data_IF_895377875078
#
_entry.id   IF_895377875078
#
_cell.length_a   1.000
_cell.length_b   1.000
_cell.length_c   1.000
_cell.angle_alpha   90.00
_cell.angle_beta   90.00
_cell.angle_gamma   90.00
#
_symmetry.space_group_name_H-M   'P 1'
#
loop_
_entity.id
_entity.type
_entity.pdbx_description
1 polymer ?
#
# COMPACT_ATOMS: atom_id res chain seq x y z
N UNK A 1 -18.44 46.90 2.91
CA UNK A 1 -18.07 46.23 3.59
C UNK A 1 -16.82 45.77 3.30
N UNK A 2 -15.45 45.78 3.82
CA UNK A 2 -14.29 45.95 3.51
C UNK A 2 -13.91 44.38 4.59
N UNK A 3 -14.07 43.49 2.91
CA UNK A 3 -13.40 42.07 3.53
C UNK A 3 -11.84 41.91 3.32
N UNK A 4 -10.82 42.20 4.80
CA UNK A 4 -10.00 41.94 5.25
C UNK A 4 -9.60 40.93 6.11
N UNK A 5 -9.10 39.28 5.00
CA UNK A 5 -9.34 38.52 4.94
C UNK A 5 -9.13 37.94 3.91
N UNK A 6 -7.26 37.80 3.78
CA UNK A 6 -6.18 36.63 4.21
C UNK A 6 -4.84 37.44 4.04
N UNK A 7 -4.22 38.00 4.28
CA UNK A 7 -3.25 38.39 4.73
C UNK A 7 -2.55 39.27 6.21
N UNK A 8 -2.79 38.37 7.14
CA UNK A 8 -2.39 38.43 8.26
C UNK A 8 -0.99 37.60 8.37
N UNK A 9 0.02 38.55 8.31
CA UNK A 9 1.43 38.33 8.11
C UNK A 9 1.86 36.81 9.33
N UNK A 10 1.76 35.30 8.54
CA UNK A 10 2.59 34.56 9.35
C UNK A 10 4.08 34.79 8.74
N UNK A 11 4.60 35.68 9.87
CA UNK A 11 6.07 36.52 9.82
C UNK A 11 6.25 35.89 11.43
N UNK A 12 5.66 34.93 12.49
CA UNK A 12 6.90 34.29 12.98
C UNK A 12 8.47 33.54 12.30
N UNK A 13 9.46 33.57 11.99
CA UNK A 13 10.15 33.71 11.35
C UNK A 13 10.14 32.39 10.64
N UNK A 14 10.05 32.12 9.71
CA UNK A 14 9.89 30.84 8.75
C UNK A 14 11.27 29.59 9.48
N UNK A 15 10.88 28.08 9.56
CA UNK A 15 11.46 27.83 10.71
C UNK A 15 12.99 27.07 9.53
N UNK A 16 13.94 27.05 9.92
CA UNK A 16 15.37 26.75 9.57
C UNK A 16 14.82 25.50 8.58
N UNK A 17 15.69 25.31 7.13
CA UNK A 17 15.50 24.52 6.53
C UNK A 17 15.59 23.11 6.94
N UNK A 18 16.55 22.60 7.96
CA UNK A 18 16.52 21.36 8.42
C UNK A 18 15.25 21.06 9.02
N UNK A 19 14.44 21.99 9.81
CA UNK A 19 13.51 21.65 10.37
C UNK A 19 11.80 21.64 9.05
N UNK A 20 11.92 22.56 8.33
CA UNK A 20 11.28 22.58 7.17
C UNK A 20 11.56 21.05 6.57
N UNK A 21 12.49 20.59 6.44
CA UNK A 21 12.94 19.10 5.85
C UNK A 21 11.91 17.81 6.62
N UNK A 22 12.70 18.23 8.18
CA UNK A 22 11.89 17.25 9.18
C UNK A 22 10.43 17.01 9.29
N UNK A 23 9.84 18.52 8.92
CA UNK A 23 8.08 18.25 9.01
C UNK A 23 7.83 17.78 7.92
N UNK A 24 8.42 18.22 6.35
CA UNK A 24 8.08 17.57 5.55
C UNK A 24 7.79 16.18 5.38
N UNK A 25 9.32 15.19 6.19
CA UNK A 25 9.28 13.76 6.38
C UNK A 25 8.32 13.37 7.15
N UNK A 26 7.33 14.13 7.69
CA UNK A 26 6.10 13.62 8.03
C UNK A 26 4.70 13.47 7.20
N UNK A 27 5.08 14.11 5.92
CA UNK A 27 3.98 13.64 5.00
C UNK A 27 3.66 12.16 4.26
N UNK A 28 3.29 11.53 4.84
CA UNK A 28 2.76 10.08 4.16
C UNK A 28 1.97 10.09 2.81
N UNK A 29 2.84 9.63 1.46
CA UNK A 29 2.13 9.53 0.12
C UNK A 29 2.29 10.76 -0.36
N UNK A 30 3.73 11.34 -0.11
CA UNK A 30 4.09 12.44 -1.12
C UNK A 30 3.16 14.02 -1.68
N UNK A 31 2.12 14.12 -1.12
CA UNK A 31 1.05 14.86 -1.02
C UNK A 31 1.45 16.50 -1.29
N UNK A 32 2.46 16.69 -0.79
CA UNK A 32 2.99 18.12 -0.61
C UNK A 32 4.23 18.40 -1.89
N UNK A 33 4.55 17.61 -2.98
CA UNK A 33 4.94 17.33 -3.66
C UNK A 33 4.23 17.62 -5.23
N UNK A 34 2.78 16.75 -4.79
CA UNK A 34 1.47 16.80 -5.83
C UNK A 34 1.23 18.03 -6.04
N UNK A 35 1.19 19.05 -4.43
CA UNK A 35 0.08 19.86 -4.69
C UNK A 35 0.91 21.05 -5.13
N UNK A 36 2.41 20.95 -4.78
CA UNK A 36 3.57 21.84 -5.44
C UNK A 36 3.33 22.14 -6.76
N UNK A 37 3.02 21.44 -7.59
CA UNK A 37 2.82 21.82 -9.05
C UNK A 37 1.71 22.48 -9.66
N UNK A 38 1.16 22.82 -8.44
CA UNK A 38 -0.31 23.83 -8.68
C UNK A 38 -0.24 25.31 -7.71
N UNK A 39 0.81 24.65 -6.69
CA UNK A 39 0.79 25.95 -5.26
C UNK A 39 2.33 26.29 -4.94
N UNK A 40 3.07 26.56 -5.93
CA UNK A 40 4.83 26.88 -5.70
C UNK A 40 4.37 27.74 -4.12
N UNK A 41 5.40 27.32 -3.40
CA UNK A 41 5.55 27.49 -1.57
C UNK A 41 4.92 26.97 -0.78
N UNK A 42 4.09 26.18 -1.25
CA UNK A 42 2.90 25.37 -0.38
C UNK A 42 3.92 24.80 0.72
N UNK A 43 4.61 23.88 0.39
CA UNK A 43 5.71 22.95 1.65
C UNK A 43 6.03 24.57 2.64
N UNK A 44 6.90 25.48 2.43
CA UNK A 44 7.03 26.61 3.20
C UNK A 44 5.86 26.62 3.75
N UNK A 45 4.88 27.15 3.76
CA UNK A 45 3.46 27.59 4.06
C UNK A 45 3.04 26.35 5.47
N UNK A 46 2.87 25.15 4.81
CA UNK A 46 2.78 24.44 5.67
C UNK A 46 3.28 23.92 6.92
N UNK A 47 4.74 23.66 6.61
CA UNK A 47 5.99 24.07 7.77
C UNK A 47 5.65 24.81 8.59
N UNK A 48 5.67 26.04 8.15
CA UNK A 48 5.14 27.18 9.25
C UNK A 48 3.84 27.18 9.85
N UNK A 49 3.19 26.13 9.14
CA UNK A 49 1.46 26.52 10.06
C UNK A 49 2.09 25.31 11.49
N UNK A 50 3.00 24.54 10.34
CA UNK A 50 2.83 22.94 11.71
C UNK A 50 3.49 23.52 12.73
N UNK A 51 5.11 24.15 12.44
CA UNK A 51 5.85 24.65 13.41
C UNK A 51 4.74 25.95 14.62
N UNK A 52 4.26 26.69 14.15
CA UNK A 52 3.13 27.66 15.26
C UNK A 52 2.43 26.19 16.00
N UNK A 53 1.67 25.77 15.08
CA UNK A 53 0.84 24.66 16.32
C UNK A 53 1.03 23.64 17.36
N UNK A 54 2.42 23.61 16.72
CA UNK A 54 3.81 22.75 17.75
C UNK A 54 3.87 24.06 18.58
N UNK A 55 4.42 25.11 18.43
CA UNK A 55 4.81 25.74 19.41
C UNK A 55 3.91 26.61 20.24
N UNK A 56 2.54 26.38 19.67
CA UNK A 56 1.27 27.06 20.77
C UNK A 56 1.18 26.14 21.83
N UNK A 57 1.66 25.02 21.93
CA UNK A 57 1.58 24.29 23.12
C UNK A 57 2.28 22.90 23.33
N UNK A 58 3.94 23.03 23.21
CA UNK A 58 5.01 22.44 22.72
C UNK A 58 4.95 21.13 24.23
N UNK A 59 4.72 21.88 24.93
CA UNK A 59 5.03 20.45 25.94
C UNK A 59 3.66 19.65 26.11
N UNK A 60 2.66 19.93 25.67
CA UNK A 60 1.80 19.20 25.52
C UNK A 60 1.62 18.06 24.17
N UNK A 61 1.80 18.50 23.42
CA UNK A 61 2.29 17.84 21.90
C UNK A 61 3.61 17.06 22.32
N UNK A 62 4.19 17.54 22.83
CA UNK A 62 5.80 16.20 23.35
C UNK A 62 4.98 15.57 23.96
N UNK A 63 4.50 15.35 25.02
CA UNK A 63 3.45 14.37 25.79
C UNK A 63 2.62 13.50 25.17
N UNK A 64 2.12 14.23 24.12
CA UNK A 64 1.13 13.22 23.33
C UNK A 64 2.27 12.36 22.15
N UNK A 65 2.81 12.91 21.24
CA UNK A 65 3.68 12.04 21.08
C UNK A 65 4.50 10.99 21.49
N UNK A 66 5.11 11.39 22.85
CA UNK A 66 5.75 10.16 23.49
C UNK A 66 4.33 9.41 23.90
N UNK A 67 3.30 9.52 24.02
CA UNK A 67 2.61 8.90 24.30
C UNK A 67 2.34 7.51 23.20
N UNK A 68 1.94 8.31 22.12
CA UNK A 68 1.50 7.55 20.69
C UNK A 68 2.92 7.12 20.51
N UNK A 69 4.10 7.28 20.45
CA UNK A 69 4.81 6.50 20.05
C UNK A 69 5.40 5.17 21.66
N UNK A 70 5.06 5.26 22.59
CA UNK A 70 4.49 4.06 23.36
C UNK A 70 3.55 3.41 22.71
N UNK A 71 2.36 3.54 22.81
CA UNK A 71 1.24 2.54 22.28
C UNK A 71 1.76 1.92 20.36
N UNK A 72 2.69 2.32 19.81
CA UNK A 72 3.35 2.13 18.64
C UNK A 72 4.20 0.72 18.71
N UNK A 73 5.44 1.24 19.85
CA UNK A 73 6.61 0.42 20.29
C UNK A 73 6.90 -0.12 21.66
N UNK A 74 5.46 0.19 22.28
CA UNK A 74 5.04 -0.43 23.54
C UNK A 74 6.09 0.42 24.65
N UNK A 75 5.60 0.47 25.86
CA UNK A 75 5.98 0.87 26.71
C UNK A 75 7.84 0.98 27.05
N UNK A 76 8.36 0.11 26.98
CA UNK A 76 9.92 -0.53 26.69
C UNK A 76 10.37 -0.25 25.09
N UNK A 77 9.61 0.42 24.31
CA UNK A 77 10.36 0.17 22.98
C UNK A 77 10.64 -1.12 22.46
N UNK A 78 9.79 -2.26 22.32
CA UNK A 78 10.58 -3.30 22.22
C UNK A 78 9.36 -3.98 21.36
N UNK A 79 8.70 -3.26 20.82
CA UNK A 79 7.63 -4.42 19.86
C UNK A 79 7.78 -3.43 18.68
N UNK A 80 8.14 -5.02 18.39
CA UNK A 80 8.29 -4.84 16.62
C UNK A 80 7.74 -6.03 15.72
N UNK A 81 7.21 -6.03 14.61
CA UNK A 81 6.88 -4.41 13.87
C UNK A 81 6.30 -3.55 14.60
N UNK A 82 6.46 -2.05 14.44
CA UNK A 82 5.18 -1.48 15.41
C UNK A 82 3.71 -1.74 15.33
N UNK A 83 3.11 -1.32 16.19
CA UNK A 83 1.45 -1.09 16.08
C UNK A 83 1.50 0.02 15.20
N UNK A 84 0.61 -0.28 14.06
CA UNK A 84 0.31 1.02 13.26
C UNK A 84 -0.95 1.93 14.19
N UNK A 85 -0.62 3.20 14.09
CA UNK A 85 -1.10 4.01 14.93
C UNK A 85 -0.77 5.07 14.26
N UNK A 86 -1.62 6.01 14.23
CA UNK A 86 -1.66 7.26 13.72
C UNK A 86 -0.56 8.30 15.18
N UNK A 87 0.66 8.56 14.23
CA UNK A 87 1.11 9.56 15.56
C UNK A 87 0.58 10.83 15.37
N UNK A 88 1.26 11.19 16.66
CA UNK A 88 0.47 12.92 17.23
C UNK A 88 0.95 13.52 15.94
N UNK A 89 2.26 13.94 15.66
CA UNK A 89 2.71 14.74 14.98
C UNK A 89 2.32 14.27 13.61
N UNK A 90 1.85 13.08 13.21
CA UNK A 90 1.13 13.18 11.73
C UNK A 90 -0.10 13.86 11.95
N UNK A 91 -1.06 13.89 13.05
CA UNK A 91 -2.10 14.46 13.34
C UNK A 91 -2.14 15.28 13.24
N UNK A 92 -1.06 16.51 13.76
CA UNK A 92 -0.65 18.08 13.19
C UNK A 92 -0.23 18.42 12.24
N UNK A 93 0.31 17.87 11.70
CA UNK A 93 0.38 17.35 10.38
C UNK A 93 -0.53 17.90 9.29
N UNK A 94 -1.46 16.89 9.53
CA UNK A 94 -2.96 16.76 8.82
C UNK A 94 -4.01 17.97 9.06
N UNK A 95 -3.56 18.40 10.38
CA UNK A 95 -4.35 19.54 10.44
C UNK A 95 -3.80 20.49 9.90
N UNK A 96 -2.43 21.22 9.96
CA UNK A 96 -1.78 22.19 9.35
C UNK A 96 -1.81 21.68 7.91
N UNK A 97 -1.93 21.10 7.21
CA UNK A 97 -2.43 20.73 5.31
C UNK A 97 -4.07 20.94 5.34
N UNK A 98 -4.83 20.94 6.08
CA UNK A 98 -6.24 21.06 5.75
C UNK A 98 -6.07 22.60 6.14
N UNK A 99 -5.83 22.93 7.28
CA UNK A 99 -5.95 24.55 7.59
C UNK A 99 -5.28 25.07 5.81
N UNK A 100 -4.42 25.17 5.29
CA UNK A 100 -4.24 25.44 4.24
C UNK A 100 -4.73 25.34 3.30
N UNK A 101 -4.86 24.13 3.19
CA UNK A 101 -5.66 23.52 2.11
C UNK A 101 -7.02 24.40 1.72
N UNK A 102 -7.80 25.05 2.75
CA UNK A 102 -8.80 25.82 2.70
C UNK A 102 -8.93 27.16 1.47
N UNK A 103 -7.80 27.13 0.89
CA UNK A 103 -7.39 28.62 0.54
C UNK A 103 -7.24 27.92 -0.92
N UNK A 104 -7.00 26.69 -1.46
CA UNK A 104 -6.70 26.23 -2.59
C UNK A 104 -7.78 27.02 -3.86
N UNK A 105 -8.90 26.82 -3.54
CA UNK A 105 -9.48 27.73 -4.50
C UNK A 105 -9.19 29.38 -4.47
N UNK A 106 -8.92 29.81 -3.55
CA UNK A 106 -8.54 31.26 -3.90
C UNK A 106 -7.17 31.11 -4.59
N UNK A 107 -6.24 30.66 -4.01
CA UNK A 107 -4.70 30.36 -5.05
C UNK A 107 -4.87 30.27 -6.75
N UNK A 108 -5.61 29.16 -6.40
CA UNK A 108 -5.74 28.35 -8.20
C UNK A 108 -6.68 29.71 -8.54
N UNK A 109 -7.56 30.10 -8.48
CA UNK A 109 -8.61 31.54 -8.81
C UNK A 109 -7.42 32.85 -9.36
N UNK A 110 -6.78 33.10 -8.32
CA UNK A 110 -6.07 34.40 -8.22
C UNK A 110 -5.06 34.12 -9.63
N UNK A 111 -4.67 32.68 -9.35
CA UNK A 111 -3.38 32.29 -10.85
C UNK A 111 -4.14 31.89 -12.02
N UNK A 112 -5.07 32.36 -12.48
CA UNK A 112 -5.85 31.85 -13.33
C UNK A 112 -6.24 30.87 -14.04
N UNK A 113 -5.71 29.97 -13.26
CA UNK A 113 -6.03 28.15 -13.23
C UNK A 113 -6.97 27.45 -12.86
N UNK A 114 -7.72 28.51 -12.09
CA UNK A 114 -8.75 27.41 -11.34
C UNK A 114 -9.74 26.84 -12.31
N UNK A 115 -10.27 25.52 -12.40
CA UNK A 115 -11.57 25.05 -12.80
C UNK A 115 -12.03 23.62 -11.51
N UNK A 116 -12.69 23.41 -12.08
CA UNK A 116 -13.67 21.95 -10.76
C UNK A 116 -12.79 20.81 -11.00
N UNK A 117 -12.45 20.64 -12.06
CA UNK A 117 -11.75 19.22 -12.37
C UNK A 117 -10.53 19.39 -11.82
N UNK A 118 -9.41 20.83 -12.06
CA UNK A 118 -8.21 20.37 -11.26
C UNK A 118 -8.66 20.14 -9.85
N UNK A 119 -9.67 21.30 -9.10
CA UNK A 119 -9.71 21.01 -7.56
C UNK A 119 -9.59 19.41 -6.88
N UNK A 120 -10.69 19.18 -8.28
CA UNK A 120 -11.09 17.53 -7.69
C UNK A 120 -10.20 17.17 -7.74
N UNK A 121 -9.20 16.80 -8.74
CA UNK A 121 -8.15 16.09 -9.19
C UNK A 121 -6.99 16.27 -8.19
N UNK A 122 -6.41 17.49 -7.55
CA UNK A 122 -5.68 17.88 -6.34
C UNK A 122 -6.00 16.89 -5.10
N UNK A 123 -7.34 17.36 -4.99
CA UNK A 123 -8.14 16.99 -3.48
C UNK A 123 -8.01 15.52 -3.62
N UNK A 124 -8.15 14.68 -4.62
CA UNK A 124 -8.64 13.08 -5.05
C UNK A 124 -7.19 12.82 -4.53
N UNK A 125 -5.93 13.52 -5.06
CA UNK A 125 -4.21 13.54 -4.84
C UNK A 125 -4.03 13.63 -3.10
N UNK A 126 -4.72 13.77 -2.38
CA UNK A 126 -4.59 13.90 -0.88
C UNK A 126 -5.08 13.32 -0.06
N UNK A 127 -6.43 13.09 -0.43
CA UNK A 127 -7.36 11.96 -0.12
C UNK A 127 -6.60 10.28 0.14
N UNK A 128 -6.85 9.67 1.29
CA UNK A 128 -6.04 8.75 1.70
C UNK A 128 -7.20 7.99 0.24
N UNK A 129 -6.81 6.75 -0.07
CA UNK A 129 -7.69 5.63 -1.25
C UNK A 129 -8.47 4.74 -0.29
N UNK A 130 -9.24 5.11 0.73
CA UNK A 130 -9.89 4.55 1.34
C UNK A 130 -10.65 2.94 0.82
N UNK A 131 -10.86 2.90 -0.57
CA UNK A 131 -11.27 2.02 -1.25
C UNK A 131 -9.78 0.96 -1.02
N UNK A 132 -8.90 1.13 -0.94
CA UNK A 132 -7.58 0.02 -0.67
C UNK A 132 -8.20 -0.81 0.60
N UNK A 133 -8.38 0.65 1.67
CA UNK A 133 -7.81 -0.10 2.73
C UNK A 133 -8.83 -0.86 3.35
N UNK A 134 -10.06 -0.64 3.08
CA UNK A 134 -11.72 -1.46 3.47
C UNK A 134 -11.41 -1.91 2.61
N UNK A 135 -11.37 -2.00 1.68
CA UNK A 135 -11.13 -3.62 0.53
C UNK A 135 -10.15 -4.48 1.07
N UNK A 136 -9.28 -4.31 1.55
CA UNK A 136 -8.05 -4.94 2.51
C UNK A 136 -8.22 -5.27 3.67
N UNK A 137 -9.29 -4.78 4.69
CA UNK A 137 -9.86 -5.71 5.56
C UNK A 137 -10.95 -6.03 5.69
N UNK A 138 -11.58 -5.99 4.58
CA UNK A 138 -12.64 -6.93 3.97
C UNK A 138 -12.51 -7.95 3.69
N UNK A 139 -11.17 -8.32 2.90
CA UNK A 139 -10.71 -9.71 3.13
C UNK A 139 -10.14 -10.31 3.87
N UNK A 140 -10.01 -9.58 4.52
CA UNK A 140 -9.27 -10.54 5.86
C UNK A 140 -9.43 -12.04 5.97
N UNK A 141 -8.79 -13.09 6.18
CA UNK A 141 -9.05 -14.28 6.55
C UNK A 141 -8.06 -15.15 7.57
N UNK A 142 -8.18 -15.91 8.12
CA UNK A 142 -7.39 -16.71 8.90
C UNK A 142 -6.29 -17.42 7.86
N UNK A 143 -5.42 -17.05 8.17
CA UNK A 143 -3.56 -16.93 7.74
C UNK A 143 -3.67 -18.59 7.06
N UNK A 144 -3.96 -18.94 6.27
CA UNK A 144 -3.95 -20.11 5.37
C UNK A 144 -2.31 -21.09 5.48
N UNK A 145 -2.73 -22.63 5.55
CA UNK A 145 -1.77 -23.42 5.95
C UNK A 145 -0.40 -23.24 5.38
N UNK A 146 -0.18 -22.19 4.96
CA UNK A 146 0.94 -22.37 4.40
C UNK A 146 2.53 -22.37 5.34
N UNK A 147 3.63 -23.18 4.25
CA UNK A 147 4.98 -22.90 4.96
C UNK A 147 5.21 -21.51 5.21
N UNK A 148 6.13 -21.58 6.84
CA UNK A 148 6.19 -19.82 7.21
C UNK A 148 7.63 -18.99 6.38
N UNK A 149 7.22 -17.90 5.99
CA UNK A 149 8.56 -17.32 5.25
C UNK A 149 9.98 -17.94 5.10
N UNK A 150 10.29 -17.85 6.56
CA UNK A 150 11.67 -18.28 7.41
C UNK A 150 11.70 -19.58 6.49
N UNK A 151 11.26 -20.06 5.90
CA UNK A 151 11.28 -21.79 5.57
C UNK A 151 11.19 -21.61 3.79
N UNK A 152 10.96 -20.86 3.19
CA UNK A 152 10.80 -20.88 2.31
C UNK A 152 11.71 -20.98 0.90
N UNK A 153 12.05 -21.54 -0.34
CA UNK A 153 13.32 -21.14 -1.07
C UNK A 153 12.86 -20.74 -2.42
N UNK A 154 13.63 -20.00 -3.00
CA UNK A 154 14.13 -19.21 -3.99
C UNK A 154 14.09 -19.62 -5.04
N UNK A 155 13.34 -19.27 -6.00
CA UNK A 155 13.49 -19.45 -7.70
C UNK A 155 12.08 -20.28 -8.32
N UNK A 156 12.37 -21.53 -8.78
CA UNK A 156 11.11 -21.60 -10.00
C UNK A 156 10.56 -22.95 -9.70
N UNK A 157 9.72 -22.80 -9.01
CA UNK A 157 8.53 -24.23 -9.08
C UNK A 157 7.20 -24.26 -9.38
N UNK A 158 6.39 -25.65 -9.42
CA UNK A 158 5.41 -25.41 -10.42
C UNK A 158 4.56 -24.66 -9.56
N UNK A 159 3.24 -24.20 -10.29
CA UNK A 159 1.93 -23.55 -9.81
C UNK A 159 1.83 -24.21 -8.72
N UNK A 160 0.95 -23.29 -7.55
CA UNK A 160 0.57 -24.05 -6.87
C UNK A 160 -1.12 -24.09 -6.20
N UNK A 161 -1.69 -24.91 -6.32
CA UNK A 161 -3.23 -25.71 -6.32
C UNK A 161 -3.53 -25.39 -5.12
N UNK A 162 -4.63 -24.64 -4.89
CA UNK A 162 -5.15 -24.53 -3.48
C UNK A 162 -5.77 -25.73 -3.04
N UNK A 163 -5.33 -26.95 -1.74
CA UNK A 163 -6.39 -28.20 -1.71
C UNK A 163 -6.93 -28.15 -0.60
N UNK A 164 -6.14 -27.50 0.59
CA UNK A 164 -6.88 -27.27 2.34
C UNK A 164 -8.11 -26.46 2.28
N UNK A 165 -8.42 -25.52 1.40
CA UNK A 165 -9.47 -24.54 1.53
C UNK A 165 -10.88 -25.05 0.48
N UNK A 166 -11.64 -25.47 1.32
CA UNK A 166 -13.22 -25.93 0.59
C UNK A 166 -13.93 -24.78 0.17
N UNK A 167 -13.84 -23.63 0.02
CA UNK A 167 -14.66 -22.55 -0.53
C UNK A 167 -13.19 -22.28 -2.04
N UNK A 168 -11.86 -22.48 -1.96
CA UNK A 168 -11.19 -22.05 -3.22
C UNK A 168 -10.43 -23.29 -3.56
N UNK A 169 -11.18 -24.48 -3.12
CA UNK A 169 -10.48 -25.24 -3.81
C UNK A 169 -10.31 -25.86 -5.33
N UNK A 170 -8.81 -26.48 -5.76
CA UNK A 170 -9.01 -26.22 -6.57
C UNK A 170 -8.74 -24.88 -7.59
N UNK A 171 -8.34 -23.67 -6.72
CA UNK A 171 -8.11 -22.55 -7.22
C UNK A 171 -6.52 -22.86 -7.57
N UNK A 172 -5.94 -21.94 -8.16
CA UNK A 172 -4.69 -21.56 -8.53
C UNK A 172 -4.65 -19.70 -8.23
N UNK A 173 -3.03 -20.00 -6.72
CA UNK A 173 -2.57 -19.44 -6.44
C UNK A 173 -1.51 -18.78 -7.45
N UNK A 174 -2.28 -17.52 -7.54
CA UNK A 174 -1.20 -16.85 -8.91
C UNK A 174 -0.18 -15.82 -8.36
N UNK A 175 -0.64 -15.05 -7.10
CA UNK A 175 0.45 -14.13 -6.89
C UNK A 175 0.67 -14.58 -4.74
N UNK A 176 1.82 -13.98 -4.07
CA UNK A 176 1.77 -14.46 -2.67
C UNK A 176 2.77 -13.82 -2.71
N UNK A 177 2.61 -13.24 -0.94
CA UNK A 177 3.41 -12.09 -0.31
C UNK A 177 3.06 -12.05 1.36
N UNK A 178 4.28 -12.92 1.89
CA UNK A 178 4.12 -12.69 3.42
C UNK A 178 5.55 -12.25 3.71
N UNK A 179 5.03 -11.80 5.00
CA UNK A 179 6.50 -11.24 6.08
C UNK A 179 6.29 -11.84 7.14
N UNK A 180 7.33 -12.45 7.95
CA UNK A 180 7.54 -12.41 9.18
C UNK A 180 8.48 -12.05 9.65
N UNK A 181 8.42 -11.75 11.32
CA UNK A 181 9.33 -11.49 11.96
C UNK A 181 9.81 -12.49 12.93
N UNK A 182 10.97 -12.94 13.08
CA UNK A 182 11.57 -13.58 14.01
C UNK A 182 12.59 -13.01 14.74
N UNK A 183 12.56 -13.83 15.38
CA UNK A 183 13.92 -14.05 17.01
C UNK A 183 14.91 -14.59 16.60
N UNK A 184 16.16 -14.65 17.02
CA UNK A 184 17.25 -15.22 17.13
C UNK A 184 16.59 -16.84 18.15
N UNK A 185 16.88 -17.85 17.61
CA UNK A 185 16.68 -19.01 18.47
C UNK A 185 17.30 -18.99 19.93
N UNK A 186 18.68 -18.16 19.77
CA UNK A 186 18.80 -18.05 21.52
C UNK A 186 18.23 -17.14 23.10
N UNK A 187 17.31 -16.49 22.28
CA UNK A 187 16.45 -15.66 22.97
C UNK A 187 15.03 -16.45 23.15
N UNK A 188 14.52 -16.41 24.44
CA UNK A 188 12.88 -16.68 24.76
C UNK A 188 11.90 -15.75 24.85
N UNK A 189 12.73 -14.46 24.78
CA UNK A 189 12.16 -13.10 24.98
C UNK A 189 12.89 -12.06 24.30
N UNK A 190 11.78 -11.13 24.16
CA UNK A 190 13.05 -9.83 23.30
C UNK A 190 11.85 -9.51 22.00
N UNK A 191 11.98 -8.24 21.12
CA UNK A 191 11.51 -8.27 19.99
C UNK A 191 12.19 -8.74 19.10
N UNK A 192 11.87 -9.62 17.77
CA UNK A 192 11.87 -10.02 16.68
C UNK A 192 13.09 -9.06 16.54
N UNK A 193 14.08 -9.86 15.81
CA UNK A 193 15.51 -9.08 15.20
C UNK A 193 15.79 -9.87 13.70
N UNK A 194 14.89 -10.19 13.14
CA UNK A 194 14.62 -10.39 11.56
C UNK A 194 13.27 -10.29 11.24
N UNK A 195 13.28 -9.64 9.92
CA UNK A 195 12.22 -9.92 9.31
C UNK A 195 12.39 -10.83 7.85
N UNK A 196 11.96 -11.45 7.45
CA UNK A 196 11.67 -12.38 6.26
C UNK A 196 10.53 -12.26 5.65
N UNK A 197 11.01 -11.76 4.26
CA UNK A 197 9.36 -11.48 3.18
C UNK A 197 9.67 -12.69 2.12
N UNK A 198 8.79 -12.90 1.87
CA UNK A 198 8.74 -13.79 0.38
C UNK A 198 7.52 -13.12 -0.75
N UNK A 199 7.75 -13.12 -1.46
CA UNK A 199 7.50 -12.44 -2.96
C UNK A 199 7.05 -13.75 -3.54
N UNK A 200 6.45 -14.03 -3.93
CA UNK A 200 6.11 -15.26 -4.94
C UNK A 200 5.04 -15.27 -6.01
N UNK A 201 5.14 -15.52 -7.49
CA UNK A 201 4.47 -14.97 -8.46
C UNK A 201 4.50 -15.90 -9.56
N UNK A 202 3.18 -15.86 -9.89
CA UNK A 202 3.16 -16.72 -11.60
C UNK A 202 3.98 -15.61 -12.33
N UNK A 203 4.64 -16.40 -13.39
CA UNK A 203 5.41 -16.04 -14.39
C UNK A 203 5.89 -16.47 -15.69
N UNK A 204 5.17 -16.05 -16.84
CA UNK A 204 5.90 -16.47 -17.93
C UNK A 204 7.41 -16.31 -18.94
N UNK A 205 7.90 -17.42 -18.80
CA UNK A 205 9.75 -17.24 -19.32
C UNK A 205 9.38 -17.81 -21.22
N UNK A 206 10.31 -16.89 -21.07
CA UNK A 206 10.78 -17.02 -22.92
C UNK A 206 10.59 -18.84 -23.54
N UNK A 207 10.22 -18.87 -24.35
CA UNK A 207 10.35 -20.36 -24.85
C UNK A 207 11.86 -20.95 -25.20
N UNK A 208 12.36 -21.58 -24.49
CA UNK A 208 13.73 -22.05 -24.73
C UNK A 208 14.75 -20.90 -23.63
N UNK A 209 14.53 -20.29 -22.67
CA UNK A 209 15.02 -19.37 -22.04
C UNK A 209 15.58 -20.36 -20.71
N UNK A 210 16.90 -20.04 -20.13
CA UNK A 210 16.95 -20.37 -18.91
C UNK A 210 16.81 -19.53 -17.92
N UNK A 211 16.12 -20.33 -17.20
CA UNK A 211 15.72 -19.85 -15.69
C UNK A 211 16.45 -18.46 -15.14
N UNK A 212 16.37 -17.36 -15.05
CA UNK A 212 16.43 -16.35 -14.39
C UNK A 212 16.07 -16.17 -12.99
N UNK A 213 16.72 -16.66 -11.82
CA UNK A 213 16.04 -16.60 -10.88
C UNK A 213 16.13 -15.35 -9.69
N UNK A 214 16.71 -14.57 -10.25
CA UNK A 214 17.05 -12.91 -9.68
C UNK A 214 15.68 -12.53 -10.15
N UNK A 215 14.89 -12.88 -11.08
CA UNK A 215 13.24 -11.80 -11.61
C UNK A 215 12.73 -11.90 -10.46
N UNK A 216 12.62 -10.42 -10.55
CA UNK A 216 11.12 -9.99 -9.41
C UNK A 216 9.98 -10.90 -10.06
N UNK A 217 8.79 -11.50 -9.10
CA UNK A 217 7.87 -12.21 -9.66
C UNK A 217 6.52 -10.84 -10.22
N UNK A 218 6.59 -10.10 -9.83
CA UNK A 218 5.43 -8.98 -10.47
C UNK A 218 5.83 -7.99 -11.18
N UNK A 219 5.05 -7.28 -11.84
CA UNK A 219 5.00 -6.24 -12.39
C UNK A 219 4.73 -5.10 -11.53
N UNK A 220 5.44 -3.56 -11.72
CA UNK A 220 4.66 -2.41 -10.59
C UNK A 220 3.52 -2.24 -11.30
N UNK A 221 2.45 -1.63 -11.04
CA UNK A 221 1.76 -1.29 -11.30
C UNK A 221 1.57 0.34 -11.38
N UNK A 222 1.52 0.94 -12.38
CA UNK A 222 1.50 2.71 -12.81
C UNK A 222 0.83 3.44 -12.27
N UNK A 223 -1.01 2.86 -11.70
CA UNK A 223 -1.77 3.65 -11.16
C UNK A 223 -1.96 2.80 -10.17
N UNK A 224 -2.39 3.09 -9.41
CA UNK A 224 -3.80 2.38 -8.39
C UNK A 224 -5.00 2.40 -8.66
N UNK A 225 -5.88 3.10 -9.24
CA UNK A 225 -6.77 3.40 -9.87
C UNK A 225 -7.15 2.54 -10.94
N UNK A 226 -6.03 1.70 -11.61
CA UNK A 226 -6.38 0.49 -12.57
C UNK A 226 -6.64 -0.47 -11.71
N UNK A 227 -6.69 -0.91 -10.51
CA UNK A 227 -7.19 -1.48 -9.46
C UNK A 227 -9.13 -1.94 -10.04
N UNK A 228 -10.01 -0.27 -9.89
CA UNK A 228 -11.75 -0.36 -10.29
C UNK A 228 -11.39 0.10 -11.70
N UNK A 229 -10.64 0.47 -12.51
CA UNK A 229 -10.95 1.21 -13.68
C UNK A 229 -10.04 0.92 -14.78
N UNK A 230 -11.07 0.07 -15.56
CA UNK A 230 -9.74 0.00 -17.07
C UNK A 230 -9.83 1.37 -18.16
N UNK A 231 -8.65 1.83 -18.11
CA UNK A 231 -8.77 2.83 -19.25
C UNK A 231 -9.23 2.10 -20.04
N UNK A 232 -10.05 2.99 -21.26
CA UNK A 232 -10.91 3.38 -22.40
C UNK A 232 -9.75 2.79 -23.49
N UNK A 233 -8.74 3.62 -23.23
CA UNK A 233 -7.42 3.40 -24.31
C UNK A 233 -6.83 1.87 -23.96
N UNK A 234 -6.91 1.43 -22.94
CA UNK A 234 -5.87 0.23 -22.89
C UNK A 234 -6.06 -0.74 -24.26
N UNK A 235 -7.47 -0.84 -24.74
CA UNK A 235 -7.97 -1.98 -25.60
C UNK A 235 -7.29 -2.39 -26.70
N UNK A 236 -5.85 -1.53 -26.73
CA UNK A 236 -5.43 -1.83 -28.79
C UNK A 236 -3.91 -2.14 -28.45
N UNK A 237 -3.30 -2.10 -27.55
CA UNK A 237 -1.78 -2.58 -27.93
C UNK A 237 -0.44 -3.24 -27.34
N UNK A 238 -1.26 -4.22 -26.39
CA UNK A 238 -0.06 -5.12 -25.99
C UNK A 238 -0.60 -6.69 -26.25
N UNK A 239 0.16 -7.35 -26.96
CA UNK A 239 0.32 -9.03 -26.85
C UNK A 239 1.14 -8.47 -25.09
N UNK A 240 0.40 -9.90 -24.42
CA UNK A 240 0.66 -10.15 -22.73
C UNK A 240 2.39 -10.47 -22.93
N UNK A 241 3.34 -9.53 -22.37
CA UNK A 241 4.78 -9.72 -22.57
C UNK A 241 4.78 -10.73 -21.49
N UNK A 242 6.15 -11.39 -22.12
CA UNK A 242 6.58 -12.45 -21.14
C UNK A 242 7.00 -11.57 -19.86
N UNK A 243 7.71 -12.35 -18.74
CA UNK A 243 7.37 -11.72 -17.27
C UNK A 243 6.14 -12.32 -16.60
N UNK A 244 6.05 -11.71 -15.18
CA UNK A 244 5.13 -11.33 -14.53
C UNK A 244 3.95 -10.96 -15.34
N UNK A 245 2.97 -11.86 -14.76
CA UNK A 245 1.32 -11.10 -15.24
C UNK A 245 0.98 -10.23 -14.18
N UNK A 246 0.89 -10.18 -12.85
CA UNK A 246 0.64 -10.52 -11.94
C UNK A 246 1.10 -9.07 -11.52
N UNK A 247 0.47 -8.07 -10.97
CA UNK A 247 0.53 -6.50 -10.54
C UNK A 247 1.01 -6.77 -9.11
N UNK A 248 2.26 -6.37 -8.39
CA UNK A 248 1.60 -5.68 -6.86
C UNK A 248 2.29 -4.35 -6.88
N UNK A 249 1.70 -3.63 -6.07
CA UNK A 249 1.15 -2.63 -5.81
C UNK A 249 1.63 -1.97 -4.10
N UNK A 250 2.58 -1.02 -3.53
CA UNK A 250 2.85 -0.85 -2.63
C UNK A 250 2.63 0.73 -2.51
N UNK A 251 1.30 0.36 -1.55
CA UNK A 251 0.29 1.65 -1.72
C UNK A 251 0.67 2.54 -0.08
N UNK A 252 0.79 3.89 -0.04
CA UNK A 252 1.56 4.51 1.71
C UNK A 252 0.77 5.19 1.11
N UNK A 253 -0.20 5.75 2.43
CA UNK A 253 -0.54 6.98 2.66
C UNK A 253 -0.80 7.11 4.10
N UNK A 254 -1.37 7.95 4.69
CA UNK A 254 -1.65 8.96 6.16
C UNK A 254 -2.38 7.73 7.07
N UNK A 255 -3.23 6.70 6.19
CA UNK A 255 -3.74 5.39 6.85
C UNK A 255 -2.86 4.51 6.83
N UNK A 256 -1.91 4.65 6.39
CA UNK A 256 -0.60 2.98 6.35
C UNK A 256 0.05 3.18 5.24
N UNK A 257 0.53 1.54 5.36
CA UNK A 257 1.16 0.90 4.45
C UNK A 257 -0.01 -0.59 3.86
N UNK A 258 -0.05 -1.04 2.93
CA UNK A 258 -0.87 -1.74 1.97
C UNK A 258 -0.17 -2.25 0.60
N UNK A 259 0.24 -3.81 0.97
CA UNK A 259 0.84 -4.11 -0.01
C UNK A 259 -0.25 -5.11 -0.76
N UNK A 260 -0.47 -4.37 -2.36
CA UNK A 260 -1.78 -5.15 -2.72
C UNK A 260 -1.39 -6.16 -4.25
N UNK A 261 -1.86 -7.44 -4.18
CA UNK A 261 -1.65 -8.11 -5.20
C UNK A 261 -2.59 -7.68 -6.26
N UNK A 262 -2.80 -7.69 -7.81
CA UNK A 262 -4.16 -7.70 -8.48
C UNK A 262 -3.64 -8.27 -9.54
N UNK A 263 -4.86 -8.61 -10.34
CA UNK A 263 -4.97 -9.35 -11.61
C UNK A 263 -4.33 -8.47 -12.93
N UNK A 264 -4.09 -8.87 -14.06
CA UNK A 264 -3.67 -7.96 -14.95
C UNK A 264 -4.47 -7.45 -15.46
N UNK A 265 -4.34 -5.96 -15.81
CA UNK A 265 -5.32 -4.87 -16.11
C UNK A 265 -5.91 -5.53 -17.74
N UNK A 266 -4.81 -6.44 -18.93
CA UNK A 266 -5.06 -7.00 -20.18
C UNK A 266 -5.98 -7.93 -19.74
N UNK A 267 -5.97 -8.87 -18.74
CA UNK A 267 -6.96 -9.95 -18.49
C UNK A 267 -8.36 -9.45 -18.04
N UNK A 268 -8.37 -8.24 -17.17
CA UNK A 268 -9.58 -7.78 -17.27
C UNK A 268 -10.47 -7.10 -17.87
N UNK A 269 -9.77 -6.42 -19.02
CA UNK A 269 -10.30 -5.99 -20.04
C UNK A 269 -10.58 -6.83 -20.99
N UNK A 270 -9.85 -8.36 -21.27
CA UNK A 270 -10.04 -9.04 -22.23
C UNK A 270 -11.31 -10.16 -22.04
N UNK A 271 -11.22 -10.24 -20.47
CA UNK A 271 -12.09 -11.23 -20.16
C UNK A 271 -13.44 -10.26 -19.11
N UNK A 272 -13.98 -9.67 -19.50
CA UNK A 272 -14.98 -8.85 -18.93
C UNK A 272 -14.66 -8.86 -17.69
N UNK A 273 -13.92 -8.60 -16.70
CA UNK A 273 -13.91 -8.75 -15.45
C UNK A 273 -14.16 -7.29 -14.52
N UNK A 274 -15.53 -7.55 -13.87
CA UNK A 274 -15.34 -6.38 -12.94
C UNK A 274 -14.56 -6.40 -12.04
N UNK A 275 -14.52 -4.92 -11.35
CA UNK A 275 -13.79 -4.80 -9.84
C UNK A 275 -14.68 -4.79 -8.79
N UNK A 276 -14.49 -5.21 -7.43
CA UNK A 276 -15.15 -5.35 -6.58
C UNK A 276 -15.53 -3.53 -6.16
N UNK A 277 -16.88 -3.75 -6.05
CA UNK A 277 -17.47 -2.25 -5.47
C UNK A 277 -16.43 -1.56 -4.29
N UNK A 278 -16.95 0.07 -4.21
CA UNK A 278 -16.37 0.39 -2.91
C UNK A 278 -16.72 -0.35 -1.69
N UNK A 279 -15.69 -0.45 -0.95
CA UNK A 279 -15.34 -1.35 0.40
C UNK A 279 -15.71 -2.62 0.86
N UNK A 280 -15.87 -3.00 -0.44
CA UNK A 280 -16.21 -5.02 -0.61
C UNK A 280 -14.74 -5.53 -0.36
N UNK A 281 -15.09 -6.73 0.11
CA UNK A 281 -13.67 -7.82 -0.42
C UNK A 281 -13.37 -7.89 -2.04
N UNK A 282 -11.81 -7.61 -1.78
CA UNK A 282 -11.29 -7.98 -2.97
C UNK A 282 -11.56 -8.91 -4.15
N UNK A 283 -12.43 -9.13 -4.47
CA UNK A 283 -13.20 -10.16 -5.29
C UNK A 283 -13.62 -9.65 -6.49
N UNK A 284 -13.08 -10.59 -7.90
CA UNK A 284 -13.46 -9.76 -9.15
C UNK A 284 -14.20 -10.79 -9.90
N UNK A 285 -15.12 -10.51 -10.61
CA UNK A 285 -15.85 -10.78 -10.70
C UNK A 285 -16.16 -11.48 -12.75
N UNK A 286 -16.60 -12.00 -13.10
CA UNK A 286 -17.43 -12.36 -14.80
C UNK A 286 -18.43 -11.60 -14.99
N UNK A 287 -18.86 -11.53 -15.72
CA UNK A 287 -20.24 -10.87 -16.59
C UNK A 287 -21.35 -11.23 -16.12
N UNK A 288 -21.20 -12.78 -15.19
CA UNK A 288 -22.39 -13.40 -14.62
C UNK A 288 -22.55 -13.38 -13.26
N UNK A 289 -21.27 -12.19 -12.66
CA UNK A 289 -21.33 -12.01 -11.08
C UNK A 289 -20.53 -12.92 -10.78
N UNK A 290 -19.74 -14.25 -11.49
CA UNK A 290 -19.28 -15.05 -10.54
C UNK A 290 -17.91 -14.73 -10.41
N UNK A 291 -17.15 -15.27 -9.37
CA UNK A 291 -15.89 -14.35 -8.45
C UNK A 291 -15.11 -15.52 -9.07
N UNK A 292 -14.12 -14.92 -9.97
CA UNK A 292 -13.24 -15.41 -10.94
C UNK A 292 -11.42 -14.96 -10.62
N UNK A 293 -11.30 -14.12 -9.56
CA UNK A 293 -10.16 -13.98 -8.61
C UNK A 293 -10.69 -13.12 -7.38
N UNK A 294 -10.08 -13.79 -6.22
CA UNK A 294 -10.03 -13.60 -5.22
C UNK A 294 -8.73 -12.83 -4.43
N UNK A 295 -8.56 -11.92 -3.55
CA UNK A 295 -7.59 -11.79 -2.41
C UNK A 295 -7.64 -11.82 -1.43
N UNK A 296 -6.82 -12.35 -0.78
CA UNK A 296 -7.15 -13.01 0.55
C UNK A 296 -6.10 -12.06 1.29
N UNK A 297 -6.02 -11.33 2.74
CA UNK A 297 -4.88 -10.89 3.66
C UNK A 297 -4.99 -11.62 4.61
N UNK A 298 -4.14 -10.97 5.64
CA UNK A 298 -4.58 -12.18 6.98
C UNK A 298 -3.14 -11.36 7.35
N UNK A 299 -3.34 -11.22 9.16
CA UNK A 299 -2.41 -10.73 9.84
C UNK A 299 -2.44 -11.49 11.35
N UNK A 300 -1.14 -12.19 11.83
CA UNK A 300 -1.24 -13.03 12.46
C UNK A 300 -0.68 -12.48 13.90
N UNK A 301 -1.10 -12.59 15.14
CA UNK A 301 -0.21 -11.73 16.16
C UNK A 301 0.46 -12.77 16.87
N UNK A 302 1.70 -11.89 17.69
CA UNK A 302 2.54 -13.03 18.51
C UNK A 302 1.84 -13.14 19.90
N UNK A 303 1.15 -14.12 19.82
CA UNK A 303 0.63 -14.08 21.48
C UNK A 303 1.67 -14.13 22.51
N UNK A 304 2.60 -14.51 22.28
CA UNK A 304 3.47 -15.08 23.23
C UNK A 304 4.14 -13.40 23.92
N UNK A 305 3.53 -11.99 23.58
CA UNK A 305 4.02 -10.76 23.86
C UNK A 305 2.61 -10.32 24.44
N UNK A 306 2.70 -10.41 25.62
CA UNK A 306 1.27 -9.77 26.28
C UNK A 306 1.14 -8.67 26.16
N UNK A 307 2.52 -7.52 26.19
CA UNK A 307 2.69 -5.96 26.48
C UNK A 307 1.84 -5.01 24.94
N UNK A 308 1.84 -5.71 24.14
CA UNK A 308 1.23 -5.40 22.94
C UNK A 308 0.86 -6.34 21.41
N UNK A 309 1.09 -7.64 21.64
CA UNK A 309 0.87 -8.18 20.79
C UNK A 309 1.16 -7.85 19.25
N UNK A 310 2.50 -7.83 19.09
CA UNK A 310 2.91 -7.61 17.41
C UNK A 310 2.80 -8.49 16.70
N UNK A 311 2.55 -7.85 15.12
CA UNK A 311 2.16 -9.22 13.68
C UNK A 311 3.62 -9.99 14.00
N UNK A 312 3.33 -11.56 14.08
CA UNK A 312 4.26 -12.71 13.71
C UNK A 312 4.14 -12.58 12.05
N UNK A 313 3.21 -12.72 11.25
CA UNK A 313 2.92 -12.95 10.20
C UNK A 313 2.13 -11.53 9.47
N UNK A 314 2.49 -10.88 8.51
CA UNK A 314 1.52 -10.31 7.61
C UNK A 314 1.53 -10.51 6.07
N UNK A 315 0.32 -10.86 5.51
CA UNK A 315 0.36 -11.38 4.09
C UNK A 315 -0.99 -11.29 3.38
N UNK A 316 -0.41 -11.68 2.28
CA UNK A 316 -1.75 -11.84 1.05
C UNK A 316 -1.59 -12.81 -0.05
N UNK A 317 -2.69 -13.28 -0.75
CA UNK A 317 -2.11 -14.34 -1.46
C UNK A 317 -3.85 -13.81 -2.87
N UNK A 318 -3.41 -13.82 -3.84
CA UNK A 318 -4.20 -13.25 -5.12
C UNK A 318 -4.49 -15.19 -5.52
N UNK A 319 -5.97 -15.44 -5.77
CA UNK A 319 -6.22 -16.89 -6.26
C UNK A 319 -7.13 -16.53 -7.54
N UNK A 320 -6.79 -17.45 -8.46
CA UNK A 320 -7.69 -17.30 -9.63
C UNK A 320 -7.97 -18.81 -9.79
N UNK A 321 -9.81 -19.02 -9.89
CA UNK A 321 -9.81 -19.61 -10.79
C UNK A 321 -9.76 -20.37 -12.09
N UNK A 322 -9.40 -22.24 -12.12
CA UNK A 322 -8.92 -22.73 -12.93
C UNK A 322 -9.12 -22.62 -14.40
N UNK A 323 -10.56 -22.00 -14.77
CA UNK A 323 -11.02 -21.80 -16.28
C UNK A 323 -10.11 -20.43 -16.40
N UNK A 324 -9.94 -19.45 -15.42
CA UNK A 324 -9.80 -17.79 -16.12
C UNK A 324 -7.98 -17.93 -15.73
N UNK A 325 -7.60 -19.41 -15.54
CA UNK A 325 -5.86 -18.93 -15.19
C UNK A 325 -5.33 -19.74 -16.56
N UNK A 326 -6.38 -20.84 -16.82
CA UNK A 326 -6.11 -21.53 -18.21
C UNK A 326 -6.04 -20.47 -19.54
N UNK A 327 -7.23 -19.50 -19.26
CA UNK A 327 -7.14 -18.63 -20.37
C UNK A 327 -6.12 -17.33 -20.47
N UNK A 328 -5.36 -17.48 -19.25
CA UNK A 328 -4.57 -16.75 -19.06
C UNK A 328 -3.67 -17.05 -19.59
N UNK A 329 -2.93 -18.41 -19.15
CA UNK A 329 -1.98 -18.54 -20.10
C UNK A 329 -1.94 -19.01 -21.52
N UNK A 330 -3.47 -19.19 -22.07
CA UNK A 330 -3.63 -19.34 -23.44
C UNK A 330 -3.30 -18.21 -24.12
N UNK A 331 -3.84 -17.04 -23.43
CA UNK A 331 -3.66 -15.83 -23.90
C UNK A 331 -1.73 -14.72 -24.08
N UNK A 332 -0.99 -15.67 -22.97
CA UNK A 332 0.01 -14.81 -23.07
C UNK A 332 1.00 -16.19 -24.31
N UNK A 333 0.61 -17.34 -23.82
CA UNK A 333 1.28 -18.50 -25.30
C UNK A 333 2.00 -19.42 -24.97
N UNK A 334 2.70 -19.39 -23.08
CA UNK A 334 3.86 -20.38 -23.01
C UNK A 334 3.57 -20.86 -21.57
N UNK A 335 3.48 -21.60 -20.97
CA UNK A 335 3.39 -22.38 -19.42
C UNK A 335 3.94 -21.39 -18.97
N UNK A 336 3.47 -21.31 -17.62
CA UNK A 336 3.59 -20.16 -16.74
C UNK A 336 4.06 -20.98 -15.15
N UNK A 337 5.27 -20.41 -14.94
CA UNK A 337 5.63 -21.10 -13.89
C UNK A 337 5.75 -20.11 -12.15
N UNK A 338 6.03 -20.91 -11.08
CA UNK A 338 6.05 -20.02 -9.81
C UNK A 338 7.48 -19.21 -9.80
N UNK A 339 7.93 -17.88 -9.68
CA UNK A 339 8.69 -17.03 -9.04
C UNK A 339 8.90 -16.67 -7.69
N UNK A 340 10.12 -17.22 -7.11
CA UNK A 340 9.93 -16.79 -5.67
C UNK A 340 11.08 -15.89 -5.26
N UNK A 341 11.31 -14.77 -4.89
CA UNK A 341 11.88 -14.01 -4.41
C UNK A 341 11.96 -14.14 -2.48
N UNK A 342 12.83 -14.34 -2.10
CA UNK A 342 13.17 -14.16 -0.58
C UNK A 342 14.19 -12.98 -0.26
N UNK A 343 13.25 -11.45 0.45
CA UNK A 343 13.95 -10.75 1.41
C UNK A 343 14.54 -10.69 2.66
N UNK A 344 15.80 -10.93 3.19
CA UNK A 344 15.93 -10.50 4.80
C UNK A 344 16.56 -9.52 5.38
N UNK A 345 15.87 -8.68 6.29
CA UNK A 345 16.08 -7.39 6.99
C UNK A 345 16.12 -7.72 7.87
N UNK A 346 17.36 -7.09 8.90
CA UNK A 346 17.39 -6.96 10.53
C UNK A 346 16.56 -5.70 11.13
N UNK A 347 15.79 -5.88 11.31
CA UNK A 347 14.39 -5.38 12.50
C UNK A 347 15.42 -4.12 13.04
#
# INVERSE_FOLDING_TARGET
VKTNFISKEYKKGSPPLEKVEGILSIDQGDRIKVIESVWPGISEIVASRFDSLFDDSKEQHQEKCRETYKLAYGRDGDVRPATPVLGWEKELFEVALHEILNSLNEVLWKNGTWSRTKEESVLKGILPCLAVHFGMAASRVVRPSYAAPITAQEGRAEIKTIEDDSEYKSWIRVGYFEQQWTREHTKKYGPPTERTTVFSGIYADALGAEPDFEVFPFHQATDINHLWEVPNSFVFRYMFPLGPPICLNRFTDWMGDAFILMPPIEMRACLEISAPNFGEPLRWKNKNGEEVAVLRTWQVRDRSQYSAEPLEYNGSDLLMRPDVYFQLENLIGVELKEQTVIMKSKV
#
